data_IF_802468659816
#
_entry.id   IF_802468659816
#
_cell.length_a   1.000
_cell.length_b   1.000
_cell.length_c   1.000
_cell.angle_alpha   90.00
_cell.angle_beta   90.00
_cell.angle_gamma   90.00
#
_symmetry.space_group_name_H-M   'P 1'
#
loop_
_entity.id
_entity.type
_entity.pdbx_description
1 polymer ?
#
# COMPACT_ATOMS: atom_id res chain seq x y z
N UNK A 1 -40.66 -47.33 -5.94
CA UNK A 1 -40.29 -45.62 -6.25
C UNK A 1 -39.39 -45.31 -4.84
N UNK A 2 -38.04 -45.08 -4.92
CA UNK A 2 -37.46 -44.41 -4.32
C UNK A 2 -37.12 -42.90 -4.82
N UNK A 3 -37.53 -41.75 -3.92
CA UNK A 3 -37.15 -40.58 -4.03
C UNK A 3 -36.12 -40.30 -3.28
N UNK A 4 -34.77 -40.20 -3.23
CA UNK A 4 -33.78 -39.23 -2.47
C UNK A 4 -33.40 -37.72 -3.41
N UNK A 5 -33.30 -36.86 -2.56
CA UNK A 5 -33.17 -35.77 -3.22
C UNK A 5 -31.85 -35.43 -4.13
N UNK A 6 -31.75 -34.10 -4.81
CA UNK A 6 -30.83 -33.80 -5.22
C UNK A 6 -29.62 -33.44 -5.24
N UNK A 7 -28.26 -34.18 -4.55
CA UNK A 7 -26.96 -33.82 -4.64
C UNK A 7 -26.01 -32.63 -5.42
N UNK A 8 -27.09 -31.51 -5.59
CA UNK A 8 -26.76 -31.13 -6.97
C UNK A 8 -26.56 -29.13 -6.01
N UNK A 9 -27.29 -28.91 -4.51
CA UNK A 9 -27.34 -27.82 -4.16
C UNK A 9 -26.14 -28.05 -2.80
N UNK A 10 -25.54 -27.91 -3.02
CA UNK A 10 -23.89 -27.99 -1.73
C UNK A 10 -22.93 -27.51 -2.47
N UNK A 11 -22.85 -26.43 -3.72
CA UNK A 11 -21.64 -26.16 -4.58
C UNK A 11 -21.87 -24.47 -4.55
N UNK A 12 -22.89 -24.05 -3.56
CA UNK A 12 -22.51 -22.37 -3.46
C UNK A 12 -21.18 -22.92 -2.57
N UNK A 13 -20.38 -22.86 -3.21
CA UNK A 13 -19.14 -22.33 -2.31
C UNK A 13 -19.23 -20.70 -2.18
N UNK A 14 -19.05 -20.53 -0.87
CA UNK A 14 -18.82 -19.23 -0.70
C UNK A 14 -17.77 -18.53 -1.38
N UNK A 15 -18.07 -18.09 -2.18
CA UNK A 15 -16.34 -17.42 -2.78
C UNK A 15 -16.27 -15.78 -1.67
N UNK A 16 -15.83 -16.46 -0.86
CA UNK A 16 -14.92 -15.13 -0.14
C UNK A 16 -14.29 -14.46 -0.95
N UNK A 17 -14.61 -13.57 -1.43
CA UNK A 17 -13.92 -12.60 -2.43
C UNK A 17 -12.36 -12.61 -1.82
N UNK A 18 -11.53 -13.43 -2.38
CA UNK A 18 -9.88 -13.09 -2.13
C UNK A 18 -9.62 -12.14 -2.53
N UNK A 19 -8.94 -11.17 -1.33
CA UNK A 19 -8.54 -10.42 -1.57
C UNK A 19 -7.16 -10.43 -2.64
N UNK A 20 -7.06 -8.65 -3.24
CA UNK A 20 -6.09 -8.76 -4.35
C UNK A 20 -5.55 -7.42 -4.14
N UNK A 21 -4.49 -7.25 -4.99
CA UNK A 21 -3.69 -6.34 -4.81
C UNK A 21 -4.44 -5.04 -4.77
N UNK A 22 -5.73 -5.09 -5.77
CA UNK A 22 -6.28 -3.77 -5.62
C UNK A 22 -6.99 -2.93 -3.83
N UNK A 23 -6.91 -3.98 -3.44
CA UNK A 23 -7.43 -4.14 -1.91
C UNK A 23 -6.44 -3.19 -0.92
N UNK A 24 -5.09 -3.54 -1.07
CA UNK A 24 -4.16 -2.86 -0.58
C UNK A 24 -4.65 -1.12 -1.01
N UNK A 25 -4.63 -0.62 -2.15
CA UNK A 25 -5.01 0.53 -2.28
C UNK A 25 -6.25 1.18 -1.46
N UNK A 26 -7.00 0.26 -1.33
CA UNK A 26 -8.19 0.70 -0.84
C UNK A 26 -8.28 0.74 0.77
N UNK A 27 -7.49 -0.49 1.04
CA UNK A 27 -6.88 -0.71 2.42
C UNK A 27 -6.10 0.33 3.38
N UNK A 28 -5.12 0.88 2.39
CA UNK A 28 -4.33 2.24 3.17
C UNK A 28 -4.74 3.39 2.65
N UNK A 29 -5.95 3.66 1.99
CA UNK A 29 -6.49 5.05 2.09
C UNK A 29 -7.31 4.78 3.34
N UNK A 30 -8.19 3.86 3.82
CA UNK A 30 -9.04 3.46 4.93
C UNK A 30 -7.83 3.65 6.15
N UNK A 31 -7.07 3.12 6.20
CA UNK A 31 -5.92 3.23 7.06
C UNK A 31 -5.50 4.36 7.51
N UNK A 32 -5.48 5.19 6.71
CA UNK A 32 -5.16 6.65 6.68
C UNK A 32 -5.40 7.52 7.06
N UNK A 33 -6.96 7.29 6.90
CA UNK A 33 -8.29 8.04 7.49
C UNK A 33 -8.49 7.98 8.93
N UNK A 34 -8.25 6.79 9.12
CA UNK A 34 -8.83 6.31 11.10
C UNK A 34 -7.27 6.79 11.09
N UNK A 35 -5.62 7.15 11.03
CA UNK A 35 -4.81 7.13 11.19
C UNK A 35 -5.39 8.57 11.55
N UNK A 36 -5.16 9.36 10.44
CA UNK A 36 -5.25 10.83 10.27
C UNK A 36 -6.60 11.42 11.29
N UNK A 37 -7.78 10.87 11.65
CA UNK A 37 -8.49 10.93 12.33
C UNK A 37 -7.96 10.90 13.80
N UNK A 38 -7.20 9.90 14.23
CA UNK A 38 -6.77 9.25 15.66
C UNK A 38 -5.34 10.37 15.77
N UNK A 39 -4.48 10.02 15.37
CA UNK A 39 -3.14 10.97 14.70
C UNK A 39 -3.23 11.97 13.85
N UNK A 40 -3.23 13.13 14.58
CA UNK A 40 -2.93 14.57 13.97
C UNK A 40 -1.29 14.44 14.01
N UNK A 41 -0.32 14.86 13.20
CA UNK A 41 0.70 15.62 13.30
C UNK A 41 1.96 15.13 12.80
N UNK A 42 2.09 13.61 12.97
CA UNK A 42 2.91 12.99 12.53
C UNK A 42 2.80 12.88 11.41
N UNK A 43 4.19 13.70 10.13
CA UNK A 43 4.28 13.35 8.74
C UNK A 43 4.30 11.54 8.90
N UNK A 44 3.89 11.45 7.91
CA UNK A 44 3.39 9.66 7.47
C UNK A 44 5.21 9.70 6.99
N UNK A 45 5.96 9.32 7.37
CA UNK A 45 7.23 8.84 6.92
C UNK A 45 7.52 7.51 6.22
N UNK A 46 6.50 6.67 6.32
CA UNK A 46 6.70 5.31 5.63
C UNK A 46 5.55 4.48 5.71
N UNK A 47 4.75 3.66 4.90
CA UNK A 47 3.79 2.77 5.39
C UNK A 47 4.12 1.65 4.37
N UNK A 48 2.93 0.30 4.53
CA UNK A 48 3.16 -0.79 3.98
C UNK A 48 2.06 -1.54 4.02
N UNK A 49 1.37 -2.41 3.22
CA UNK A 49 0.25 -2.89 3.35
C UNK A 49 0.41 -4.07 2.60
N UNK A 50 0.04 -5.37 3.49
CA UNK A 50 0.40 -6.36 3.06
C UNK A 50 -1.04 -7.66 2.98
N UNK A 51 -1.66 -8.67 1.97
CA UNK A 51 -2.13 -9.44 1.97
C UNK A 51 -2.20 -10.52 3.27
N UNK A 52 -2.62 -10.36 4.70
CA UNK A 52 -2.23 -11.59 5.12
C UNK A 52 -3.46 -12.39 5.38
N UNK A 53 -4.12 -13.72 5.06
CA UNK A 53 -5.25 -14.77 4.85
C UNK A 53 -6.11 -13.97 4.55
N UNK A 54 -6.79 -13.56 4.96
CA UNK A 54 -8.73 -12.81 4.51
C UNK A 54 -8.65 -11.26 5.06
N UNK A 55 -7.35 -10.72 5.49
CA UNK A 55 -7.42 -9.28 5.65
C UNK A 55 -5.93 -8.65 5.06
N UNK A 56 -6.16 -7.27 5.13
CA UNK A 56 -4.74 -6.59 4.65
C UNK A 56 -4.90 -5.66 6.31
N UNK A 57 -3.50 -5.86 5.83
CA UNK A 57 -2.58 -5.25 6.98
C UNK A 57 -1.84 -4.20 6.86
N UNK A 58 -2.45 -2.79 7.02
CA UNK A 58 -1.95 -1.62 6.77
C UNK A 58 -1.05 -1.34 8.04
N UNK A 59 0.60 -0.78 7.89
CA UNK A 59 1.32 -0.22 8.73
C UNK A 59 1.80 0.64 8.61
N UNK A 60 1.93 2.25 8.94
CA UNK A 60 2.01 3.29 8.85
C UNK A 60 3.56 3.87 9.87
N UNK A 61 4.37 4.14 9.63
CA UNK A 61 5.66 4.77 10.38
C UNK A 61 5.03 6.42 10.28
N UNK A 62 5.46 6.73 11.12
CA UNK A 62 5.43 8.07 11.64
C UNK A 62 6.39 8.86 12.87
N UNK A 63 6.82 9.75 13.26
CA UNK A 63 7.39 10.71 14.18
C UNK A 63 7.55 9.42 15.50
N UNK A 64 6.32 9.58 15.88
CA UNK A 64 5.77 8.78 17.28
C UNK A 64 5.79 7.28 17.72
N UNK A 65 5.56 7.33 16.37
CA UNK A 65 5.72 5.22 16.33
C UNK A 65 5.18 4.63 15.20
N UNK A 66 4.86 3.34 15.54
CA UNK A 66 4.56 2.50 14.35
C UNK A 66 2.81 1.89 14.24
N UNK A 67 2.17 1.93 14.01
CA UNK A 67 0.65 1.87 14.12
C UNK A 67 0.09 0.73 13.05
N UNK A 68 -0.36 -0.06 13.29
CA UNK A 68 -0.81 -1.27 12.85
C UNK A 68 -2.36 -1.47 12.48
N UNK A 69 -2.78 -1.74 11.66
CA UNK A 69 -4.54 -1.65 10.84
C UNK A 69 -4.74 -3.10 10.60
N UNK A 70 -5.55 -3.56 10.82
CA UNK A 70 -6.20 -5.04 10.38
C UNK A 70 -7.19 -4.53 9.69
N UNK A 71 -7.10 -4.33 8.32
CA UNK A 71 -8.36 -4.14 7.20
C UNK A 71 -8.98 -5.03 6.74
N UNK A 72 -10.55 -5.00 6.50
CA UNK A 72 -11.51 -6.59 6.06
C UNK A 72 -12.80 -5.31 5.55
N UNK A 73 -12.47 -6.29 4.53
CA UNK A 73 -13.93 -6.11 3.67
C UNK A 73 -15.05 -6.36 3.81
N UNK A 74 -16.05 -5.25 4.32
CA UNK A 74 -17.37 -5.16 4.31
C UNK A 74 -18.40 -4.87 3.25
N UNK A 75 -18.95 -5.61 2.66
CA UNK A 75 -20.06 -5.81 1.69
C UNK A 75 -18.64 -5.38 0.75
N UNK A 76 -18.79 -3.84 0.20
CA UNK A 76 -17.71 -3.12 -1.09
C UNK A 76 -16.65 -2.62 -0.90
N UNK A 77 -17.09 -1.85 1.08
CA UNK A 77 -16.29 -0.87 1.44
C UNK A 77 -15.04 -1.56 2.50
N UNK A 78 -13.81 -1.31 2.07
CA UNK A 78 -12.79 -1.44 3.10
C UNK A 78 -12.67 -0.95 4.76
N UNK A 79 -12.80 -1.39 5.77
CA UNK A 79 -12.99 -1.26 6.77
C UNK A 79 -11.58 -1.72 7.97
N UNK A 80 -11.02 -0.62 8.65
CA UNK A 80 -9.44 -0.85 9.36
C UNK A 80 -10.12 -0.18 10.68
N UNK A 81 -9.47 -1.29 11.21
CA UNK A 81 -9.51 -1.09 13.22
C UNK A 81 -8.16 -0.87 13.36
N UNK A 82 -7.42 -0.28 14.43
CA UNK A 82 -6.90 -0.67 15.13
C UNK A 82 -6.48 -1.66 16.12
N UNK A 83 -4.96 -2.02 15.86
CA UNK A 83 -5.22 -3.29 16.66
C UNK A 83 -4.26 -3.33 17.77
N UNK A 84 -3.85 -2.23 18.25
CA UNK A 84 -3.51 -2.41 19.46
C UNK A 84 -3.16 -0.42 19.71
N UNK A 85 -4.00 -0.45 20.62
CA UNK A 85 -4.80 1.17 21.28
C UNK A 85 -3.04 1.60 21.76
N UNK A 86 -2.98 2.98 20.92
CA UNK A 86 -2.16 3.97 21.44
C UNK A 86 -2.89 5.03 21.47
N UNK A 87 -2.69 5.80 22.40
CA UNK A 87 -3.37 7.84 22.56
C UNK A 87 -2.15 8.48 21.71
N UNK A 88 -3.11 9.04 20.78
CA UNK A 88 -2.49 9.83 19.51
C UNK A 88 -2.62 11.55 19.98
N UNK A 89 -1.62 11.86 19.58
CA UNK A 89 -1.47 13.42 19.41
C UNK A 89 -2.06 14.67 17.70
N UNK A 90 -1.75 15.50 17.38
CA UNK A 90 -2.33 16.15 16.17
C UNK A 90 -1.69 17.28 15.16
N UNK A 91 -1.73 16.96 14.29
CA UNK A 91 -1.15 18.11 12.85
C UNK A 91 -1.64 17.32 11.47
N UNK A 92 -0.30 16.95 10.40
CA UNK A 92 -0.55 17.49 8.83
C UNK A 92 0.93 16.87 8.34
N UNK A 93 1.18 16.21 7.28
CA UNK A 93 2.11 16.06 6.08
C UNK A 93 2.38 14.50 5.56
N UNK A 94 1.35 13.97 4.64
CA UNK A 94 1.36 13.10 3.63
C UNK A 94 1.18 13.41 2.24
N UNK A 95 1.11 14.61 1.78
CA UNK A 95 0.72 14.87 0.24
C UNK A 95 1.88 14.24 -0.65
N UNK A 96 2.70 14.90 -0.67
CA UNK A 96 3.89 14.51 -1.32
C UNK A 96 4.29 12.98 -1.33
N UNK A 97 4.34 12.52 -0.17
CA UNK A 97 4.35 10.68 -0.45
C UNK A 97 3.72 10.34 -0.91
N UNK A 98 2.41 10.38 -1.06
CA UNK A 98 1.22 9.90 -1.65
C UNK A 98 1.25 10.54 -2.89
N UNK A 99 1.82 11.46 -3.58
CA UNK A 99 1.41 12.02 -4.95
C UNK A 99 2.93 11.31 -5.79
N UNK A 100 3.68 11.29 -4.69
CA UNK A 100 4.78 10.12 -5.58
C UNK A 100 4.53 8.66 -5.64
N UNK A 101 3.88 8.26 -4.32
CA UNK A 101 3.28 6.79 -4.46
C UNK A 101 2.23 6.50 -5.73
N UNK A 102 1.46 7.43 -5.87
CA UNK A 102 0.06 7.25 -6.79
C UNK A 102 0.97 7.34 -8.46
N UNK A 103 2.36 8.24 -8.43
CA UNK A 103 3.05 8.49 -9.48
C UNK A 103 3.69 6.71 -9.96
N UNK A 104 4.43 6.11 -8.99
CA UNK A 104 5.09 4.75 -8.44
C UNK A 104 4.24 3.34 -9.37
N UNK A 105 2.60 3.79 -8.70
CA UNK A 105 1.71 3.15 -8.59
C UNK A 105 1.29 2.90 -10.77
N UNK A 106 1.58 4.03 -11.13
CA UNK A 106 0.26 4.47 -12.41
C UNK A 106 1.83 3.95 -13.14
N UNK A 107 2.69 3.49 -12.88
CA UNK A 107 4.43 3.49 -13.42
C UNK A 107 4.13 1.84 -13.74
N UNK A 108 3.99 1.13 -12.43
CA UNK A 108 3.67 -0.18 -12.28
C UNK A 108 2.92 -0.96 -13.02
N UNK A 109 1.35 -0.23 -12.90
CA UNK A 109 0.42 -0.48 -13.65
C UNK A 109 0.62 -0.59 -15.40
N UNK A 110 0.89 0.81 -16.35
CA UNK A 110 1.57 0.40 -16.88
C UNK A 110 2.84 -0.40 -17.71
N UNK A 111 3.14 -0.95 -16.50
CA UNK A 111 4.24 -1.92 -17.23
C UNK A 111 4.00 -3.74 -16.43
N UNK A 112 2.60 -3.29 -16.10
CA UNK A 112 2.11 -5.05 -15.76
C UNK A 112 1.08 -5.02 -16.78
N UNK A 113 -0.01 -4.15 -17.21
CA UNK A 113 -0.86 -3.70 -18.70
C UNK A 113 0.20 -4.57 -19.86
N UNK A 114 1.39 -3.62 -20.01
CA UNK A 114 2.52 -4.68 -21.20
C UNK A 114 2.54 -5.91 -20.98
N UNK A 115 2.71 -6.65 -19.87
CA UNK A 115 3.00 -7.97 -19.81
C UNK A 115 1.48 -9.00 -19.40
N UNK A 116 -0.05 -7.75 -19.97
CA UNK A 116 -1.27 -8.63 -19.77
C UNK A 116 -1.40 -9.34 -18.23
N UNK A 117 -1.05 -8.35 -17.25
CA UNK A 117 -1.38 -8.44 -15.77
C UNK A 117 -2.34 -6.88 -15.46
N UNK A 118 -2.49 -6.71 -14.51
CA UNK A 118 -2.86 -5.20 -13.59
C UNK A 118 -2.47 -5.72 -12.30
N UNK A 119 -2.97 -4.15 -11.54
CA UNK A 119 -2.56 -4.68 -9.75
C UNK A 119 -3.06 -5.53 -9.17
N UNK A 120 -4.29 -6.37 -9.33
CA UNK A 120 -4.39 -7.36 -8.65
C UNK A 120 -3.79 -8.15 -8.23
N UNK A 121 -2.53 -8.34 -8.72
CA UNK A 121 -1.48 -9.39 -8.38
C UNK A 121 -0.19 -9.20 -7.55
N UNK A 122 -0.85 -7.36 -7.35
CA UNK A 122 0.49 -7.30 -6.12
C UNK A 122 -0.14 -7.79 -4.98
N UNK A 123 1.00 -7.89 -3.93
CA UNK A 123 0.87 -9.12 -2.89
C UNK A 123 1.06 -7.90 -1.77
N UNK A 124 2.13 -7.32 -1.61
CA UNK A 124 2.01 -5.98 -0.94
C UNK A 124 3.22 -4.99 -1.52
N UNK A 125 3.46 -3.67 -1.00
CA UNK A 125 3.79 -2.90 -1.01
C UNK A 125 4.73 -2.07 0.02
N UNK A 126 5.81 -1.38 -0.01
CA UNK A 126 5.84 -0.02 1.24
C UNK A 126 6.65 0.98 0.41
N UNK A 127 6.23 2.10 1.20
CA UNK A 127 6.47 3.20 0.90
C UNK A 127 6.95 4.18 2.28
N UNK A 128 8.50 4.96 1.78
CA UNK A 128 9.14 5.74 2.40
C UNK A 128 9.96 6.77 1.58
N UNK A 129 10.05 7.91 2.63
CA UNK A 129 10.78 8.94 2.12
C UNK A 129 12.23 9.15 2.32
N UNK A 130 13.59 9.51 2.33
CA UNK A 130 14.36 9.91 2.58
C UNK A 130 14.64 11.25 2.85
N UNK A 131 15.01 11.89 3.60
CA UNK A 131 15.57 13.00 3.66
C UNK A 131 16.84 13.22 3.51
N UNK A 132 17.17 13.90 2.18
CA UNK A 132 18.43 14.04 2.17
C UNK A 132 19.13 15.19 2.62
N UNK A 133 20.70 14.51 3.89
CA UNK A 133 21.04 15.10 4.49
C UNK A 133 21.86 16.42 4.27
N UNK A 134 22.56 15.77 3.10
CA UNK A 134 23.56 16.67 2.32
C UNK A 134 23.04 16.60 1.12
N UNK A 135 23.20 18.02 0.69
CA UNK A 135 23.60 19.17 -0.60
C UNK A 135 22.71 20.26 -0.69
N UNK A 136 23.89 21.42 -0.13
CA UNK A 136 23.29 22.99 -0.49
C UNK A 136 22.68 23.09 -1.71
N UNK A 137 22.09 22.55 -2.30
CA UNK A 137 20.50 23.15 -3.23
C UNK A 137 19.90 22.08 -3.54
N UNK A 138 18.27 23.02 -3.06
CA UNK A 138 16.61 23.13 -2.61
C UNK A 138 16.04 21.45 -3.57
N UNK A 139 17.26 20.14 -3.52
CA UNK A 139 15.98 19.02 -4.14
C UNK A 139 15.02 18.75 -2.96
N UNK A 140 13.82 18.44 -3.76
CA UNK A 140 13.00 18.07 -2.92
C UNK A 140 13.13 16.32 -2.67
N UNK A 141 12.51 16.07 -1.52
CA UNK A 141 12.46 14.52 -1.28
C UNK A 141 12.67 13.41 -2.03
N UNK A 142 13.77 12.84 -1.84
CA UNK A 142 13.36 11.71 -2.56
C UNK A 142 12.40 10.31 -2.22
N UNK A 143 11.28 9.61 -2.55
CA UNK A 143 10.17 8.77 -2.06
C UNK A 143 10.45 7.01 -3.25
N UNK A 144 10.35 6.36 -1.79
CA UNK A 144 10.76 5.00 -2.58
C UNK A 144 9.77 4.04 -2.63
N UNK A 145 9.34 3.06 -3.68
CA UNK A 145 8.31 2.33 -3.54
C UNK A 145 8.79 0.47 -3.73
N UNK A 146 8.64 -0.17 -2.52
CA UNK A 146 8.84 -1.48 -3.15
C UNK A 146 7.66 -1.97 -3.46
N UNK A 147 7.61 -3.18 -4.63
CA UNK A 147 6.14 -3.43 -4.56
C UNK A 147 6.40 -4.87 -4.76
N UNK A 148 6.25 -6.05 -4.22
CA UNK A 148 5.89 -7.33 -4.31
C UNK A 148 4.66 -7.75 -4.99
N UNK A 149 4.62 -8.73 -6.15
CA UNK A 149 3.77 -9.17 -7.15
C UNK A 149 4.27 -10.51 -7.54
N UNK A 150 2.96 -11.29 -7.58
CA UNK A 150 3.41 -12.48 -8.42
C UNK A 150 3.02 -12.64 -10.12
N UNK A 151 3.85 -13.15 -10.99
CA UNK A 151 3.95 -12.79 -11.98
C UNK A 151 3.97 -13.91 -13.12
N UNK A 152 3.21 -14.55 -13.66
CA UNK A 152 3.30 -15.87 -14.18
C UNK A 152 3.86 -17.13 -12.89
N UNK A 153 3.64 -17.10 -12.35
CA UNK A 153 3.65 -18.29 -10.68
C UNK A 153 5.37 -18.00 -10.92
N UNK A 154 5.37 -16.60 -10.72
CA UNK A 154 7.27 -16.57 -9.86
C UNK A 154 6.54 -14.92 -9.39
N UNK A 155 7.06 -14.98 -8.02
CA UNK A 155 6.88 -13.71 -7.03
C UNK A 155 8.03 -12.85 -7.36
N UNK A 156 7.90 -11.42 -7.52
CA UNK A 156 8.80 -10.49 -8.04
C UNK A 156 8.67 -9.47 -7.37
N UNK A 157 9.84 -8.61 -7.01
CA UNK A 157 10.14 -7.23 -6.50
C UNK A 157 10.16 -6.02 -7.74
N UNK A 158 9.71 -5.25 -7.29
CA UNK A 158 10.36 -4.13 -8.13
C UNK A 158 10.55 -2.83 -7.12
N UNK A 159 11.76 -2.02 -7.38
CA UNK A 159 11.75 -0.87 -6.79
C UNK A 159 11.41 0.40 -7.77
N UNK A 160 10.80 1.52 -7.08
CA UNK A 160 10.60 2.16 -7.89
C UNK A 160 11.05 3.78 -7.07
N UNK A 161 11.78 4.51 -7.29
CA UNK A 161 12.06 5.56 -6.28
C UNK A 161 11.40 6.93 -7.56
N UNK A 162 11.18 7.99 -7.19
CA UNK A 162 9.91 9.07 -7.67
C UNK A 162 10.96 10.33 -6.53
N UNK A 163 11.21 11.38 -7.82
CA UNK A 163 11.56 12.60 -6.94
C UNK A 163 11.03 13.48 -8.20
N UNK A 164 10.56 14.80 -7.51
CA UNK A 164 10.74 16.13 -7.97
C UNK A 164 11.35 16.90 -8.53
N UNK A 165 11.57 17.64 -10.07
CA UNK A 165 12.94 18.29 -10.39
C UNK A 165 12.05 19.80 -9.74
N UNK A 166 13.26 20.73 -9.50
CA UNK A 166 13.10 22.08 -9.50
C UNK A 166 11.75 22.98 -9.98
N UNK A 167 10.84 23.08 -9.71
CA UNK A 167 9.79 23.44 -9.94
C UNK A 167 8.18 23.08 -10.58
N UNK A 168 8.93 21.55 -10.94
CA UNK A 168 7.78 20.81 -11.64
C UNK A 168 7.19 20.32 -9.88
N UNK A 169 5.51 20.44 -9.91
CA UNK A 169 4.65 19.70 -9.70
C UNK A 169 4.87 18.44 -9.49
N UNK A 170 5.11 17.32 -10.29
CA UNK A 170 4.59 15.84 -10.93
C UNK A 170 6.35 15.28 -10.57
N UNK A 171 6.07 13.91 -10.04
CA UNK A 171 6.82 13.23 -9.50
C UNK A 171 7.50 12.58 -10.89
N UNK A 172 9.01 12.24 -10.88
CA UNK A 172 9.37 11.32 -12.02
C UNK A 172 9.99 9.99 -11.51
N UNK A 173 9.17 9.29 -11.77
CA UNK A 173 9.60 7.51 -11.21
C UNK A 173 10.60 6.78 -12.09
N UNK A 174 11.56 6.26 -11.82
CA UNK A 174 12.67 5.35 -11.94
C UNK A 174 12.38 4.07 -11.61
N UNK A 175 12.62 2.89 -12.36
CA UNK A 175 12.82 1.90 -11.42
C UNK A 175 14.58 1.30 -11.39
N UNK A 176 14.61 0.89 -9.90
CA UNK A 176 15.93 0.42 -9.49
C UNK A 176 15.96 -0.98 -9.12
N UNK A 177 17.64 -1.22 -9.12
CA UNK A 177 18.00 -2.80 -8.81
C UNK A 177 17.93 -2.81 -7.15
N UNK A 178 17.66 -2.15 -6.34
CA UNK A 178 18.29 -2.41 -5.15
C UNK A 178 17.01 -0.93 -4.69
N UNK A 179 16.57 -0.91 -3.15
CA UNK A 179 16.02 -0.12 -2.30
C UNK A 179 16.90 0.56 -1.42
N UNK A 180 17.19 1.76 -1.14
CA UNK A 180 17.76 2.52 -0.45
C UNK A 180 17.23 2.89 1.25
N UNK A 181 17.92 2.81 1.78
CA UNK A 181 17.31 3.31 3.53
C UNK A 181 15.97 2.40 3.75
N UNK A 182 15.53 1.72 3.00
CA UNK A 182 13.97 1.16 3.63
C UNK A 182 14.32 0.71 5.34
N UNK A 183 13.01 1.53 5.61
CA UNK A 183 12.73 1.13 7.62
C UNK A 183 12.69 -0.06 7.84
N UNK A 184 12.89 -0.65 8.94
CA UNK A 184 12.47 -2.25 9.20
C UNK A 184 11.46 -2.45 9.96
N UNK A 185 10.44 -1.57 9.70
CA UNK A 185 9.08 -1.83 10.54
C UNK A 185 7.79 -2.54 9.41
#
# INVERSE_FOLDING_TARGET
>A
MKLILPIFLLLSQFNALALTGLDLLSAKDSAVREYQYEAELNEIEAWKAEIEGSEVHVKIQSHDGSFEYGCHLHDTEMVCHEEDHHDLNKSESYSDLNMAFQSAIKKLDRTLKKRGADLSIVTSYKVWKIEDHDHGHGEEADVWTKVAYDLNGQSKISYIQCHQHEGEKEFFCHYKSAAHEEPNF
#
